data_IF_338027967607
#
_entry.id   IF_338027967607
#
_cell.length_a   1.000
_cell.length_b   1.000
_cell.length_c   1.000
_cell.angle_alpha   90.00
_cell.angle_beta   90.00
_cell.angle_gamma   90.00
#
_symmetry.space_group_name_H-M   'P 1'
#
loop_
_entity.id
_entity.type
_entity.pdbx_description
1 polymer ?
#
# COMPACT_ATOMS: atom_id res chain seq x y z
N UNK A 1 -23.44 0.11 3.99
CA UNK A 1 -23.07 -0.91 3.38
C UNK A 1 -21.55 -1.03 4.54
N UNK A 2 -20.94 -2.35 5.39
CA UNK A 2 -19.95 -2.57 6.12
C UNK A 2 -19.22 -2.55 5.14
N UNK A 3 -17.96 -1.61 5.04
CA UNK A 3 -16.77 -2.08 3.77
C UNK A 3 -15.68 -3.52 3.96
N UNK A 4 -15.84 -3.54 5.26
CA UNK A 4 -15.25 -4.58 5.71
C UNK A 4 -15.97 -5.95 5.86
N UNK A 5 -17.19 -6.01 5.45
CA UNK A 5 -17.95 -7.56 5.22
C UNK A 5 -17.23 -8.31 4.62
N UNK A 6 -16.87 -7.92 3.13
CA UNK A 6 -16.22 -8.78 2.50
C UNK A 6 -15.01 -9.76 3.45
N UNK A 7 -14.16 -8.76 3.85
CA UNK A 7 -13.20 -9.45 4.87
C UNK A 7 -12.99 -9.99 6.44
N UNK A 8 -14.29 -9.79 6.30
CA UNK A 8 -15.10 -10.26 7.50
C UNK A 8 -15.48 -11.95 7.17
N UNK A 9 -16.31 -12.07 6.24
CA UNK A 9 -17.13 -13.35 5.86
C UNK A 9 -15.88 -14.21 5.22
N UNK A 10 -14.73 -13.88 5.13
CA UNK A 10 -13.86 -14.59 4.08
C UNK A 10 -12.61 -14.86 5.49
N UNK A 11 -12.42 -14.36 6.53
CA UNK A 11 -11.89 -14.56 7.44
C UNK A 11 -10.70 -13.78 7.51
N UNK A 12 -10.35 -12.78 6.60
CA UNK A 12 -8.70 -11.96 5.87
C UNK A 12 -8.53 -11.07 7.52
N UNK A 13 -7.36 -11.30 8.25
CA UNK A 13 -7.29 -10.61 9.09
C UNK A 13 -6.75 -9.44 8.45
N UNK A 14 -6.99 -8.02 9.15
CA UNK A 14 -6.58 -6.37 8.67
C UNK A 14 -6.52 -5.57 9.47
N UNK A 15 -5.71 -4.88 9.52
CA UNK A 15 -5.26 -3.96 10.58
C UNK A 15 -5.91 -2.29 9.94
N UNK A 16 -7.06 -1.73 10.67
CA UNK A 16 -7.95 -0.69 10.92
C UNK A 16 -6.98 0.71 11.62
N UNK A 17 -6.53 1.62 10.85
CA UNK A 17 -5.71 2.56 10.69
C UNK A 17 -6.59 3.39 11.63
N UNK A 18 -6.43 4.31 12.97
CA UNK A 18 -7.56 4.99 13.98
C UNK A 18 -7.52 6.32 13.95
N UNK A 19 -6.08 6.66 13.60
CA UNK A 19 -5.27 8.02 14.01
C UNK A 19 -4.45 8.72 12.21
N UNK A 20 -5.05 8.32 11.23
CA UNK A 20 -4.96 8.78 9.94
C UNK A 20 -4.03 9.82 10.43
N UNK A 21 -2.91 10.32 9.74
CA UNK A 21 -1.78 11.49 9.71
C UNK A 21 -1.63 12.40 8.52
N UNK A 22 -2.30 12.49 7.09
CA UNK A 22 -2.98 12.57 6.12
C UNK A 22 -4.70 12.41 5.77
N UNK A 23 -4.68 13.69 4.72
CA UNK A 23 -6.53 13.36 4.33
C UNK A 23 -7.38 13.91 5.24
N UNK A 24 -8.48 14.31 4.55
CA UNK A 24 -9.60 14.62 5.16
C UNK A 24 -10.39 13.91 6.60
N UNK A 25 -9.58 12.36 6.91
CA UNK A 25 -10.01 11.82 8.10
C UNK A 25 -8.84 12.54 9.22
N UNK A 26 -8.24 13.48 9.25
CA UNK A 26 -6.98 13.83 10.00
C UNK A 26 -8.03 15.09 11.02
N UNK A 27 -8.93 15.27 10.90
CA UNK A 27 -9.25 16.64 11.12
C UNK A 27 -10.81 15.80 12.86
N UNK A 28 -11.00 16.47 13.52
CA UNK A 28 -11.95 15.81 14.87
C UNK A 28 -12.88 15.24 14.37
N UNK A 29 -13.60 15.82 13.31
CA UNK A 29 -14.93 15.43 12.49
C UNK A 29 -14.10 13.70 12.19
N UNK A 30 -13.29 13.62 11.19
CA UNK A 30 -12.64 12.79 10.65
C UNK A 30 -12.41 11.27 11.48
N UNK A 31 -11.88 11.93 13.14
CA UNK A 31 -11.83 11.13 14.01
C UNK A 31 -13.18 10.80 14.64
N UNK A 32 -13.65 10.93 14.75
CA UNK A 32 -15.49 10.83 14.98
C UNK A 32 -15.85 10.25 14.30
N UNK A 33 -15.82 10.65 12.45
CA UNK A 33 -16.47 9.33 12.07
C UNK A 33 -15.56 8.04 11.89
N UNK A 34 -14.34 7.78 12.04
CA UNK A 34 -13.82 6.45 12.17
C UNK A 34 -14.41 5.82 13.78
N UNK A 35 -14.41 6.57 14.82
CA UNK A 35 -14.78 5.88 16.06
C UNK A 35 -16.14 5.44 15.91
N UNK A 36 -16.91 6.40 15.19
CA UNK A 36 -18.78 6.17 15.05
C UNK A 36 -19.41 5.27 13.85
N UNK A 37 -18.57 5.65 12.62
CA UNK A 37 -19.29 4.65 11.76
C UNK A 37 -18.16 3.76 11.46
N UNK A 38 -17.37 3.59 11.55
CA UNK A 38 -16.42 1.98 11.43
C UNK A 38 -16.31 1.78 12.17
N UNK A 39 -15.81 1.63 13.57
CA UNK A 39 -15.31 0.85 14.85
C UNK A 39 -16.37 0.69 15.37
N UNK A 40 -17.58 1.09 15.90
CA UNK A 40 -19.15 0.30 16.28
C UNK A 40 -19.68 -0.35 15.61
N UNK A 41 -19.16 -0.51 14.17
CA UNK A 41 -20.19 -1.05 13.19
C UNK A 41 -19.63 -2.53 13.13
N UNK A 42 -18.30 -2.40 13.13
CA UNK A 42 -17.63 -3.32 13.18
C UNK A 42 -17.33 -4.37 14.22
N UNK A 43 -17.22 -3.65 15.72
CA UNK A 43 -17.69 -4.47 17.24
C UNK A 43 -18.42 -5.68 17.05
N UNK A 44 -19.46 -5.64 16.63
CA UNK A 44 -20.41 -7.03 16.22
C UNK A 44 -19.72 -8.04 15.30
N UNK A 45 -19.15 -7.61 14.29
CA UNK A 45 -18.06 -8.70 13.87
C UNK A 45 -16.97 -8.62 13.21
N UNK A 46 -16.17 -8.28 14.02
CA UNK A 46 -14.52 -7.98 14.17
C UNK A 46 -13.87 -9.09 15.17
N UNK A 47 -13.90 -10.03 14.25
CA UNK A 47 -13.60 -11.53 15.10
C UNK A 47 -11.73 -11.68 14.51
N UNK A 48 -11.48 -10.51 13.79
CA UNK A 48 -10.02 -10.63 12.91
C UNK A 48 -9.47 -9.58 12.80
N UNK A 49 -9.74 -8.56 13.49
CA UNK A 49 -9.60 -7.14 12.74
C UNK A 49 -8.44 -6.66 14.20
N UNK A 50 -7.85 -5.68 13.86
CA UNK A 50 -6.98 -5.14 14.71
C UNK A 50 -6.71 -3.68 14.57
N UNK A 51 -6.57 -3.08 15.54
CA UNK A 51 -6.55 -1.50 16.14
C UNK A 51 -5.04 -1.55 15.76
N UNK A 52 -4.85 -0.69 14.38
CA UNK A 52 -3.62 0.32 13.70
C UNK A 52 -3.85 1.60 14.54
N UNK A 53 -2.44 1.97 15.19
CA UNK A 53 -2.19 3.28 15.59
C UNK A 53 -1.03 3.69 14.74
N UNK A 54 -0.91 4.71 14.28
CA UNK A 54 0.53 5.23 13.50
C UNK A 54 1.17 5.89 14.78
N UNK A 55 2.41 6.18 14.50
CA UNK A 55 3.48 6.69 15.34
C UNK A 55 4.48 7.55 14.58
N UNK A 56 4.27 8.80 14.87
CA UNK A 56 5.32 9.86 14.51
C UNK A 56 5.65 10.44 15.28
N UNK A 57 6.71 11.58 15.15
CA UNK A 57 7.43 12.35 16.26
C UNK A 57 6.42 13.11 17.12
N UNK A 58 5.55 13.67 16.49
CA UNK A 58 4.86 14.34 17.84
C UNK A 58 3.59 13.80 18.22
N UNK A 59 3.74 11.97 18.03
CA UNK A 59 2.63 11.57 19.02
C UNK A 59 2.78 11.38 20.22
N UNK A 60 1.29 11.99 21.09
CA UNK A 60 2.03 11.67 22.29
C UNK A 60 1.24 10.96 22.73
N UNK A 61 1.50 10.78 24.14
CA UNK A 61 1.59 8.95 24.50
C UNK A 61 0.00 9.07 24.71
N UNK A 62 -0.71 10.25 25.32
CA UNK A 62 -2.00 10.61 25.81
C UNK A 62 -2.93 9.66 24.87
N UNK A 63 -2.58 9.87 23.62
CA UNK A 63 -3.47 9.19 22.27
C UNK A 63 -3.20 8.01 22.39
N UNK A 64 -2.13 7.11 22.66
CA UNK A 64 -2.24 5.51 22.48
C UNK A 64 -3.00 5.13 23.83
N UNK A 65 -2.34 5.93 25.03
CA UNK A 65 -3.14 5.19 26.12
C UNK A 65 -5.03 5.36 25.93
N UNK A 66 -5.63 6.19 25.38
CA UNK A 66 -6.97 6.38 24.94
C UNK A 66 -7.17 5.52 23.67
N UNK A 67 -6.80 5.05 22.89
CA UNK A 67 -7.07 3.77 22.12
C UNK A 67 -6.96 2.52 22.84
N UNK A 68 -5.71 2.15 23.56
CA UNK A 68 -5.88 1.22 24.75
C UNK A 68 -6.78 0.86 25.54
N UNK A 69 -7.97 2.25 26.31
CA UNK A 69 -8.99 2.23 27.25
C UNK A 69 -10.12 2.06 26.29
N UNK A 70 -10.18 2.66 25.14
CA UNK A 70 -11.28 2.92 24.21
C UNK A 70 -11.63 1.56 23.91
N UNK A 71 -10.65 0.67 23.45
CA UNK A 71 -10.93 -0.78 22.84
C UNK A 71 -10.16 -2.01 23.75
N UNK A 72 -10.06 -1.79 24.88
CA UNK A 72 -9.09 -3.02 25.14
C UNK A 72 -9.35 -4.46 25.02
N UNK A 73 -10.18 -4.76 24.32
CA UNK A 73 -10.75 -6.06 24.23
C UNK A 73 -9.86 -6.06 22.48
N UNK A 74 -9.63 -5.27 21.97
CA UNK A 74 -9.24 -5.08 20.44
C UNK A 74 -7.76 -5.54 20.44
N UNK A 75 -7.17 -6.64 19.88
CA UNK A 75 -5.32 -6.84 19.46
C UNK A 75 -4.70 -5.08 18.80
N UNK A 76 -3.67 -5.05 19.25
CA UNK A 76 -2.61 -3.45 18.70
C UNK A 76 -1.85 -3.83 17.30
N UNK A 77 -1.83 -2.51 16.63
CA UNK A 77 -0.65 -3.03 15.90
C UNK A 77 -0.28 -1.95 16.02
N UNK A 78 0.78 -1.39 16.14
CA UNK A 78 1.64 0.26 16.56
C UNK A 78 2.35 0.60 15.24
N UNK A 79 1.82 1.37 14.24
CA UNK A 79 2.56 1.55 12.93
C UNK A 79 3.30 2.99 12.94
N UNK A 80 4.93 2.49 13.31
CA UNK A 80 5.99 3.60 13.10
C UNK A 80 6.33 3.92 11.92
N UNK A 81 5.86 5.27 11.44
CA UNK A 81 6.07 5.94 10.09
C UNK A 81 7.15 6.64 10.63
N UNK A 82 7.82 7.23 11.89
CA UNK A 82 9.42 7.54 12.00
C UNK A 82 9.97 7.20 13.50
N UNK A 83 10.88 7.56 14.13
CA UNK A 83 11.62 7.46 15.12
C UNK A 83 10.59 8.58 16.19
N UNK A 84 9.92 7.57 17.04
CA UNK A 84 9.24 8.79 17.97
C UNK A 84 10.07 8.41 19.56
N UNK A 85 10.68 9.32 20.10
CA UNK A 85 11.01 9.03 21.22
C UNK A 85 10.18 8.80 22.49
N UNK A 86 9.12 9.84 22.87
CA UNK A 86 8.31 9.60 23.76
C UNK A 86 6.92 8.76 23.56
N UNK A 87 7.16 7.61 23.47
CA UNK A 87 6.22 6.60 22.86
C UNK A 87 5.55 6.67 24.83
N UNK A 88 4.37 5.99 24.97
CA UNK A 88 4.05 5.34 26.21
C UNK A 88 3.89 3.73 26.03
N UNK A 89 4.59 3.62 27.04
CA UNK A 89 4.79 1.63 27.56
C UNK A 89 4.19 1.09 26.86
N UNK A 90 2.85 1.44 26.85
CA UNK A 90 1.35 0.50 26.34
C UNK A 90 2.12 -0.08 25.08
N UNK A 91 2.98 0.34 24.12
CA UNK A 91 3.55 -0.05 23.07
C UNK A 91 3.79 -1.40 23.50
N UNK A 92 4.23 -1.72 24.71
CA UNK A 92 5.25 -3.08 24.52
C UNK A 92 4.12 -3.74 25.67
N UNK A 93 2.78 -3.67 25.49
CA UNK A 93 1.96 -4.58 26.02
C UNK A 93 1.19 -5.85 25.17
N UNK A 94 1.14 -6.64 25.58
CA UNK A 94 1.02 -8.39 25.43
C UNK A 94 -0.45 -8.09 24.06
N UNK A 95 -0.56 -6.89 23.95
CA UNK A 95 -2.39 -6.97 23.37
C UNK A 95 -1.81 -6.32 22.13
N UNK A 96 -0.24 -5.82 21.86
CA UNK A 96 0.19 -4.99 20.39
C UNK A 96 0.53 -6.85 19.90
N UNK A 97 0.23 -7.15 18.47
CA UNK A 97 0.58 -8.12 18.17
C UNK A 97 1.73 -7.66 17.34
N UNK A 98 1.67 -6.58 16.45
CA UNK A 98 3.04 -6.15 15.19
C UNK A 98 3.42 -4.89 15.53
N UNK A 99 4.64 -4.75 15.69
CA UNK A 99 5.05 -3.27 15.34
C UNK A 99 5.61 -3.12 13.79
N UNK A 100 5.02 -2.55 13.12
CA UNK A 100 5.63 -2.00 11.88
C UNK A 100 6.01 -0.85 11.51
N UNK A 101 7.54 -0.74 10.83
CA UNK A 101 7.81 -0.27 10.73
C UNK A 101 8.09 0.24 8.96
N UNK A 102 8.31 1.44 8.89
CA UNK A 102 8.50 1.76 7.95
C UNK A 102 10.23 2.51 7.18
N UNK A 103 10.76 1.47 6.47
CA UNK A 103 12.05 1.45 6.62
C UNK A 103 12.99 2.04 6.49
N UNK A 104 12.88 3.50 5.14
CA UNK A 104 12.85 4.19 4.97
C UNK A 104 13.02 5.54 5.94
N UNK A 105 12.22 4.93 7.04
CA UNK A 105 11.86 6.53 7.75
C UNK A 105 11.84 6.33 9.61
N UNK A 106 12.41 4.67 9.60
CA UNK A 106 12.66 4.56 10.94
C UNK A 106 14.15 4.06 11.13
N UNK A 107 15.04 4.34 12.17
CA UNK A 107 16.35 3.83 12.59
C UNK A 107 16.47 2.79 12.64
N UNK A 108 17.70 2.27 12.31
CA UNK A 108 17.95 1.06 13.08
C UNK A 108 18.22 0.63 14.32
N UNK A 109 18.43 1.86 15.21
CA UNK A 109 18.71 1.65 16.60
C UNK A 109 17.67 1.95 17.30
N UNK A 110 16.14 2.71 16.41
CA UNK A 110 15.02 2.83 16.91
C UNK A 110 14.52 1.32 17.12
N UNK A 111 14.61 0.38 15.80
CA UNK A 111 14.10 -0.61 15.78
C UNK A 111 14.54 -1.82 16.55
N UNK A 112 15.81 -1.37 17.14
CA UNK A 112 16.28 -2.50 17.94
C UNK A 112 15.75 -2.43 19.34
N UNK A 113 15.22 -1.32 19.95
CA UNK A 113 14.10 -1.37 21.03
C UNK A 113 13.18 -2.59 20.96
N UNK A 114 12.64 -2.82 20.22
CA UNK A 114 11.09 -3.74 19.52
C UNK A 114 11.70 -5.21 19.35
N UNK A 115 13.20 -5.58 19.14
CA UNK A 115 13.58 -6.90 18.94
C UNK A 115 13.06 -8.17 19.60
N UNK A 116 12.34 -7.97 21.00
CA UNK A 116 11.43 -8.75 21.35
C UNK A 116 10.21 -9.21 21.46
N UNK A 117 9.63 -7.96 20.02
CA UNK A 117 8.44 -8.04 19.73
C UNK A 117 8.58 -8.94 18.25
N UNK A 118 7.05 -9.52 18.12
CA UNK A 118 7.07 -9.49 16.32
C UNK A 118 7.44 -8.29 15.52
N UNK A 119 8.14 -7.97 14.27
CA UNK A 119 8.20 -6.74 13.69
C UNK A 119 7.63 -7.54 12.14
N UNK A 120 7.76 -6.14 11.57
CA UNK A 120 7.28 -6.17 10.26
C UNK A 120 7.84 -5.26 9.44
N UNK A 121 8.72 -5.35 8.65
CA UNK A 121 9.02 -4.18 7.83
C UNK A 121 8.34 -3.28 6.89
N UNK A 122 8.40 -2.59 6.15
CA UNK A 122 7.31 -1.97 5.29
C UNK A 122 8.22 -1.69 4.52
N UNK A 123 8.58 -1.65 3.10
CA UNK A 123 9.22 -0.51 2.05
C UNK A 123 8.29 0.13 1.12
N UNK A 124 8.80 1.26 0.76
CA UNK A 124 8.32 1.98 0.12
C UNK A 124 8.99 1.59 -1.54
N UNK A 125 9.03 0.56 -2.71
CA UNK A 125 9.71 0.46 -3.67
C UNK A 125 9.31 0.93 -4.73
N UNK A 126 8.55 2.46 -4.67
CA UNK A 126 8.14 2.96 -5.55
C UNK A 126 8.17 4.17 -5.41
N UNK A 127 9.60 4.47 -6.55
CA UNK A 127 9.91 5.92 -6.83
C UNK A 127 9.29 6.90 -7.64
N UNK A 128 8.41 7.46 -7.03
CA UNK A 128 6.92 8.68 -7.81
C UNK A 128 8.10 10.06 -8.51
N UNK A 129 7.58 9.67 -10.04
CA UNK A 129 8.24 11.03 -10.60
C UNK A 129 6.92 12.00 -11.07
N UNK A 130 7.88 13.37 -11.40
CA UNK A 130 6.94 14.12 -12.06
C UNK A 130 7.33 15.12 -12.75
N UNK A 131 7.30 15.44 -14.21
CA UNK A 131 5.91 14.47 -14.66
C UNK A 131 6.40 13.18 -14.86
N UNK A 132 5.12 12.52 -14.96
CA UNK A 132 5.40 10.85 -15.17
C UNK A 132 6.36 10.41 -16.12
N UNK A 133 6.50 11.08 -17.19
CA UNK A 133 7.85 10.89 -18.48
C UNK A 133 9.11 10.70 -18.27
N UNK A 134 9.39 11.19 -16.79
CA UNK A 134 10.90 11.03 -15.98
C UNK A 134 10.67 9.79 -15.20
N UNK A 135 10.02 8.39 -15.42
CA UNK A 135 10.46 7.56 -15.30
C UNK A 135 11.16 6.57 -16.44
N UNK A 136 12.37 5.84 -15.74
CA UNK A 136 12.89 5.61 -16.59
C UNK A 136 12.09 4.08 -17.00
N UNK A 137 13.12 3.33 -17.79
CA UNK A 137 11.62 2.45 -18.22
C UNK A 137 11.32 1.06 -17.33
N UNK A 138 12.70 1.07 -16.51
CA UNK A 138 12.91 0.01 -15.58
C UNK A 138 13.61 -0.01 -14.41
N UNK A 139 13.18 -0.40 -13.38
CA UNK A 139 13.52 0.13 -11.44
C UNK A 139 13.63 -1.04 -10.89
N UNK A 140 14.12 -0.92 -10.09
CA UNK A 140 14.39 -1.90 -8.91
C UNK A 140 13.05 -1.68 -8.18
N UNK A 141 12.38 -2.38 -7.61
CA UNK A 141 11.09 -2.38 -6.65
C UNK A 141 11.76 -2.77 -5.16
N UNK A 142 11.37 -3.81 -5.07
CA UNK A 142 12.01 -4.49 -3.66
C UNK A 142 12.70 -5.71 -3.99
N UNK A 143 13.59 -5.97 -2.89
CA UNK A 143 14.57 -7.36 -2.70
C UNK A 143 13.73 -7.97 -0.79
N UNK A 144 13.16 -7.01 -0.26
CA UNK A 144 12.79 -7.25 0.99
C UNK A 144 11.90 -8.65 1.00
N UNK A 145 10.89 -8.82 0.00
CA UNK A 145 10.52 -10.54 0.24
C UNK A 145 11.35 -11.25 0.69
N UNK A 146 12.78 -11.26 -0.04
CA UNK A 146 13.78 -12.09 -0.25
C UNK A 146 14.72 -12.13 1.54
N UNK A 147 14.71 -10.89 1.77
CA UNK A 147 15.52 -10.46 2.85
C UNK A 147 15.08 -10.54 4.17
N UNK A 148 14.26 -10.17 4.48
CA UNK A 148 13.18 -9.59 5.81
C UNK A 148 13.11 -10.58 7.03
N UNK A 149 13.41 -12.03 6.64
CA UNK A 149 13.56 -12.96 7.85
C UNK A 149 15.68 -13.00 8.25
N UNK A 150 16.06 -12.78 7.49
CA UNK A 150 17.61 -12.21 7.84
C UNK A 150 17.84 -11.21 8.24
N UNK A 151 17.06 -9.78 8.21
CA UNK A 151 17.18 -8.74 8.72
C UNK A 151 16.39 -9.11 10.68
N UNK A 152 15.99 -9.94 10.63
CA UNK A 152 15.29 -10.21 11.64
C UNK A 152 13.55 -10.21 11.93
N UNK A 153 13.13 -9.82 10.55
CA UNK A 153 11.26 -9.92 11.13
C UNK A 153 10.87 -10.74 10.77
N UNK A 154 9.62 -10.79 11.63
CA UNK A 154 8.23 -11.98 11.17
C UNK A 154 7.48 -11.57 9.92
N UNK A 155 7.46 -10.18 9.42
CA UNK A 155 6.92 -9.77 8.06
C UNK A 155 7.88 -9.15 7.40
N UNK A 156 6.85 -9.02 6.33
CA UNK A 156 7.45 -7.88 5.08
C UNK A 156 6.02 -6.83 4.54
N UNK A 157 5.96 -5.49 4.08
CA UNK A 157 4.96 -5.28 3.23
C UNK A 157 5.95 -4.20 2.01
N UNK A 158 5.24 -3.75 1.50
CA UNK A 158 4.87 -2.35 0.65
C UNK A 158 3.93 -1.62 0.06
N UNK A 159 4.01 -0.43 -0.55
CA UNK A 159 2.96 0.56 -0.57
C UNK A 159 2.66 0.34 -2.09
N UNK A 160 2.64 -0.99 -2.63
CA UNK A 160 2.32 -1.14 -3.92
C UNK A 160 3.00 0.11 -5.17
N UNK A 161 2.60 0.11 -6.28
CA UNK A 161 3.21 0.90 -7.40
C UNK A 161 2.45 2.50 -7.13
N UNK A 162 1.88 2.78 -5.81
CA UNK A 162 1.01 4.44 -5.66
C UNK A 162 1.89 5.07 -5.03
N UNK A 163 2.88 4.08 -3.38
CA UNK A 163 4.00 4.70 -2.65
C UNK A 163 3.23 5.51 -1.73
N UNK A 164 4.07 5.92 -0.88
CA UNK A 164 3.67 6.78 0.40
C UNK A 164 2.78 8.45 0.26
N UNK A 165 3.64 8.73 -0.84
CA UNK A 165 3.01 10.17 -1.09
C UNK A 165 1.22 10.38 -1.11
N UNK A 166 0.51 11.09 -0.45
CA UNK A 166 -0.60 11.71 -0.39
C UNK A 166 -0.82 12.72 -0.99
N UNK A 167 -1.74 13.39 -2.10
CA UNK A 167 -2.07 14.59 -2.86
C UNK A 167 -3.71 14.57 -2.77
N UNK A 168 -3.81 15.50 -2.59
CA UNK A 168 -5.47 15.97 -2.60
C UNK A 168 -6.01 15.96 -4.04
N UNK A 169 -5.39 16.64 -4.84
CA UNK A 169 -5.50 17.16 -6.12
C UNK A 169 -4.25 16.70 -6.83
N UNK A 170 -4.77 15.57 -7.73
CA UNK A 170 -3.66 15.72 -8.92
C UNK A 170 -4.03 16.78 -10.45
N UNK A 171 -3.92 17.27 -10.89
CA UNK A 171 -4.21 17.91 -12.02
C UNK A 171 -4.38 17.25 -13.24
N UNK A 172 -4.81 17.11 -14.28
CA UNK A 172 -4.94 16.29 -15.26
C UNK A 172 -3.69 16.21 -15.73
N UNK A 173 -3.48 14.50 -15.37
CA UNK A 173 -2.03 13.98 -15.99
C UNK A 173 -1.85 14.06 -17.81
N UNK A 174 -0.60 14.82 -18.05
CA UNK A 174 -0.73 15.36 -19.63
C UNK A 174 -0.11 13.86 -20.18
N UNK A 175 0.36 12.98 -19.47
CA UNK A 175 0.59 11.64 -19.90
C UNK A 175 0.03 10.40 -18.72
N UNK A 176 -0.15 9.28 -19.55
CA UNK A 176 -0.54 7.85 -18.84
C UNK A 176 0.71 7.23 -18.60
N UNK A 177 0.94 6.55 -17.62
CA UNK A 177 1.51 5.59 -17.09
C UNK A 177 0.94 4.09 -16.34
N UNK A 178 1.57 3.01 -16.77
CA UNK A 178 1.22 1.90 -16.44
C UNK A 178 2.58 1.71 -15.59
N UNK A 179 2.55 1.31 -14.44
CA UNK A 179 3.52 0.80 -13.50
C UNK A 179 3.05 -0.70 -13.09
N UNK A 180 3.99 -1.51 -13.78
CA UNK A 180 4.05 -2.68 -13.96
C UNK A 180 5.37 -3.94 -12.90
N UNK A 181 4.29 -4.15 -12.08
CA UNK A 181 5.65 -5.19 -11.20
C UNK A 181 6.00 -6.77 -11.80
N UNK A 182 7.25 -7.04 -11.91
CA UNK A 182 7.77 -8.30 -12.02
C UNK A 182 8.62 -8.91 -11.26
N UNK A 183 9.09 -10.33 -11.20
CA UNK A 183 9.75 -10.82 -10.03
C UNK A 183 11.15 -11.70 -11.03
N UNK A 184 12.13 -11.59 -10.44
CA UNK A 184 13.45 -11.85 -11.09
C UNK A 184 14.03 -12.56 -9.83
N UNK A 185 14.33 -13.80 -10.35
CA UNK A 185 15.23 -14.45 -9.34
C UNK A 185 15.86 -13.95 -7.55
N UNK A 186 16.10 -12.34 -8.24
CA UNK A 186 16.75 -11.32 -7.11
C UNK A 186 15.82 -10.58 -6.16
N UNK A 187 15.01 -10.04 -7.01
CA UNK A 187 14.34 -9.22 -6.73
C UNK A 187 12.73 -9.23 -7.18
N UNK A 188 12.18 -8.20 -6.72
CA UNK A 188 10.59 -7.65 -7.50
C UNK A 188 11.09 -6.00 -8.41
N UNK A 189 10.57 -5.96 -9.63
CA UNK A 189 11.47 -4.81 -10.55
C UNK A 189 10.30 -3.91 -10.74
N UNK A 190 10.01 -3.15 -10.84
CA UNK A 190 8.98 -2.41 -11.51
C UNK A 190 9.50 -1.83 -13.09
N UNK A 191 8.93 -2.29 -14.34
CA UNK A 191 8.41 -1.43 -15.31
C UNK A 191 7.78 -0.31 -15.60
N UNK A 192 7.83 0.26 -16.13
CA UNK A 192 6.84 1.77 -16.90
C UNK A 192 6.59 2.18 -18.01
N UNK A 193 5.59 1.46 -18.43
CA UNK A 193 4.92 2.00 -19.79
C UNK A 193 4.00 3.33 -19.84
N UNK A 194 4.48 4.42 -20.17
CA UNK A 194 4.31 5.42 -20.29
C UNK A 194 3.85 5.95 -22.03
N UNK A 195 2.89 6.12 -21.96
CA UNK A 195 2.37 6.99 -23.08
C UNK A 195 2.97 7.91 -24.07
N UNK A 196 2.95 8.53 -25.42
CA UNK A 196 3.49 9.38 -26.09
C UNK A 196 2.72 10.66 -24.72
N UNK A 197 4.00 11.54 -25.07
CA UNK A 197 3.70 13.52 -24.45
C UNK A 197 3.20 14.35 -25.41
N UNK A 198 1.97 14.42 -25.08
CA UNK A 198 1.73 15.68 -26.78
C UNK A 198 1.38 16.85 -26.07
N UNK A 199 1.69 17.51 -26.92
CA UNK A 199 1.67 18.98 -26.51
C UNK A 199 0.05 19.47 -26.46
N UNK A 200 -0.78 19.23 -27.16
CA UNK A 200 -2.32 19.02 -27.28
C UNK A 200 -2.78 18.43 -26.40
N UNK A 201 -3.64 19.10 -25.36
CA UNK A 201 -4.58 18.81 -24.17
C UNK A 201 -5.66 17.98 -24.61
N UNK A 202 -6.07 18.17 -26.12
CA UNK A 202 -7.20 18.10 -26.27
C UNK A 202 -7.22 16.14 -26.65
N UNK A 203 -6.21 15.69 -27.03
CA UNK A 203 -5.77 14.38 -26.54
C UNK A 203 -6.70 13.48 -25.53
N UNK A 204 -7.34 12.53 -25.73
CA UNK A 204 -8.19 12.09 -24.90
C UNK A 204 -7.43 11.06 -23.87
N UNK A 205 -7.53 10.77 -23.11
CA UNK A 205 -6.95 10.38 -21.92
C UNK A 205 -6.77 8.35 -21.72
N UNK A 206 -8.25 7.92 -22.56
CA UNK A 206 -8.79 6.46 -23.16
C UNK A 206 -7.72 7.03 -24.16
N UNK A 207 -6.99 7.38 -25.01
CA UNK A 207 -5.47 7.21 -26.32
C UNK A 207 -4.28 7.01 -25.61
N UNK A 208 -3.85 7.74 -24.70
CA UNK A 208 -3.23 7.72 -24.08
C UNK A 208 -2.65 6.25 -23.11
N UNK A 209 -3.81 6.12 -22.47
CA UNK A 209 -3.68 4.63 -22.23
C UNK A 209 -3.77 3.45 -22.66
N UNK A 210 -4.49 3.75 -24.08
CA UNK A 210 -3.99 2.54 -25.16
C UNK A 210 -2.75 2.20 -25.77
N UNK A 211 -2.10 3.49 -25.67
CA UNK A 211 -0.59 3.48 -25.81
C UNK A 211 0.25 2.62 -25.12
N UNK A 212 0.21 2.95 -23.89
CA UNK A 212 0.67 2.80 -22.62
C UNK A 212 0.38 1.18 -22.44
N UNK A 213 -1.13 0.40 -22.88
CA UNK A 213 -1.08 -0.81 -22.49
C UNK A 213 -0.74 -1.31 -23.92
N UNK A 214 -0.62 -1.28 -24.82
CA UNK A 214 0.26 -1.91 -26.42
C UNK A 214 1.24 -1.75 -25.73
N UNK A 215 2.14 -1.13 -25.27
CA UNK A 215 3.90 -1.35 -25.02
C UNK A 215 3.43 -2.29 -23.82
N UNK A 216 2.85 -2.41 -23.09
CA UNK A 216 2.44 -3.68 -21.65
C UNK A 216 2.91 -4.77 -22.57
N UNK A 217 1.58 -4.77 -22.94
CA UNK A 217 1.39 -5.89 -23.64
C UNK A 217 2.17 -6.72 -24.66
N UNK A 218 2.68 -6.12 -25.31
CA UNK A 218 3.98 -6.61 -26.16
C UNK A 218 4.85 -6.93 -25.18
N UNK A 219 5.36 -6.40 -23.80
CA UNK A 219 6.04 -6.66 -22.58
C UNK A 219 5.88 -8.33 -22.07
N UNK A 220 4.64 -7.93 -21.99
CA UNK A 220 3.76 -9.67 -21.19
C UNK A 220 4.19 -10.46 -22.77
N UNK A 221 3.84 -10.48 -23.45
CA UNK A 221 4.23 -11.51 -24.42
C UNK A 221 5.36 -11.93 -24.29
N UNK A 222 6.31 -10.92 -25.03
CA UNK A 222 8.20 -11.06 -25.27
C UNK A 222 8.71 -12.02 -23.69
N UNK A 223 7.94 -12.10 -22.58
CA UNK A 223 8.73 -12.56 -21.51
C UNK A 223 7.49 -13.58 -20.53
N UNK A 224 6.63 -14.17 -21.59
CA UNK A 224 5.66 -15.26 -21.51
C UNK A 224 5.02 -15.12 -20.30
N UNK A 225 4.99 -13.64 -20.06
CA UNK A 225 3.65 -13.89 -19.21
C UNK A 225 2.22 -13.54 -19.46
N UNK A 226 2.14 -14.32 -20.38
CA UNK A 226 0.43 -14.83 -20.77
C UNK A 226 -0.14 -15.09 -19.59
N UNK A 227 -1.55 -14.61 -19.35
CA UNK A 227 -2.49 -14.90 -18.16
C UNK A 227 -2.33 -15.34 -17.10
N UNK A 228 -0.50 -15.04 -16.57
CA UNK A 228 0.20 -15.56 -15.16
C UNK A 228 -0.94 -15.06 -14.25
N UNK A 229 -1.47 -13.67 -14.07
CA UNK A 229 -2.10 -13.55 -13.25
C UNK A 229 -3.69 -13.01 -12.96
N UNK A 230 -4.41 -12.51 -12.88
CA UNK A 230 -5.73 -12.18 -13.32
C UNK A 230 -5.60 -10.39 -13.47
N UNK A 231 -4.90 -10.10 -13.18
CA UNK A 231 -4.29 -8.54 -13.25
C UNK A 231 -4.11 -8.43 -14.52
N UNK A 232 -3.41 -9.95 -15.46
CA UNK A 232 -2.50 -9.96 -16.57
C UNK A 232 -3.95 -9.82 -17.55
N UNK A 233 -5.13 -10.84 -16.81
CA UNK A 233 -6.42 -11.38 -17.98
C UNK A 233 -7.07 -9.94 -17.81
N UNK A 234 -7.01 -8.95 -16.96
CA UNK A 234 -7.49 -7.75 -16.62
C UNK A 234 -7.07 -6.57 -18.01
N UNK A 235 -5.66 -6.57 -18.13
CA UNK A 235 -4.91 -5.99 -19.38
C UNK A 235 -5.22 -6.61 -20.72
N UNK A 236 -5.22 -7.54 -20.70
CA UNK A 236 -5.30 -8.47 -22.17
C UNK A 236 -7.01 -8.22 -22.98
N UNK A 237 -7.79 -8.29 -21.64
CA UNK A 237 -9.03 -7.96 -21.75
C UNK A 237 -9.68 -6.33 -21.97
N UNK A 238 -9.05 -5.43 -21.50
CA UNK A 238 -8.67 -4.37 -22.14
C UNK A 238 -8.40 -3.88 -23.56
N UNK A 239 -7.49 -4.89 -23.70
CA UNK A 239 -6.50 -4.30 -25.35
C UNK A 239 -7.44 -5.05 -26.26
N UNK A 240 -8.10 -6.14 -26.11
CA UNK A 240 -9.02 -7.00 -26.82
C UNK A 240 -9.84 -5.77 -26.80
N UNK A 241 -10.40 -5.19 -26.30
CA UNK A 241 -11.91 -4.39 -26.31
C UNK A 241 -11.97 -2.96 -26.34
N UNK A 242 -10.44 -2.62 -26.70
CA UNK A 242 -10.14 -0.78 -26.65
C UNK A 242 -10.61 -0.31 -25.64
N UNK A 243 -11.05 -0.43 -24.20
CA UNK A 243 -11.59 -0.19 -23.33
C UNK A 243 -10.76 0.52 -22.65
N UNK A 244 -10.72 1.81 -21.88
CA UNK A 244 -10.49 2.19 -20.49
C UNK A 244 -10.81 2.49 -19.32
N UNK A 245 -10.75 1.66 -18.29
CA UNK A 245 -11.53 1.63 -17.14
C UNK A 245 -11.16 2.27 -15.87
N UNK A 246 -11.03 3.51 -16.25
CA UNK A 246 -10.78 4.38 -15.54
C UNK A 246 -9.24 4.72 -15.03
N UNK A 247 -9.05 6.00 -14.41
CA UNK A 247 -7.49 5.84 -13.37
C UNK A 247 -7.69 5.21 -12.44
N UNK A 248 -8.50 4.82 -11.78
CA UNK A 248 -9.01 4.59 -10.38
C UNK A 248 -8.82 2.54 -10.84
N UNK A 249 -9.90 2.60 -11.77
CA UNK A 249 -9.75 0.89 -12.44
C UNK A 249 -8.18 0.65 -12.90
N UNK A 250 -7.92 1.11 -13.31
CA UNK A 250 -6.20 1.01 -13.84
C UNK A 250 -5.22 0.94 -12.62
N UNK A 251 -5.53 1.50 -11.41
CA UNK A 251 -4.97 1.39 -10.21
C UNK A 251 -5.28 0.34 -9.62
N UNK A 252 -6.34 -0.02 -9.41
CA UNK A 252 -6.82 -1.40 -8.74
C UNK A 252 -6.33 -2.52 -9.71
N UNK A 253 -6.20 -2.81 -11.21
CA UNK A 253 -5.83 -3.96 -11.70
C UNK A 253 -4.29 -4.02 -11.33
N UNK A 254 -3.67 -2.87 -11.27
CA UNK A 254 -1.82 -2.82 -10.93
C UNK A 254 -1.83 -3.49 -9.54
N UNK A 255 -3.10 -3.10 -8.70
CA UNK A 255 -2.70 -3.87 -7.18
C UNK A 255 -2.94 -5.41 -7.37
N UNK A 256 -4.35 -5.51 -7.93
CA UNK A 256 -4.56 -7.29 -7.93
C UNK A 256 -3.49 -8.22 -8.89
N UNK A 257 -2.66 -7.44 -9.86
CA UNK A 257 -1.43 -8.20 -10.49
C UNK A 257 -0.29 -8.43 -9.82
N UNK A 258 -0.60 -7.34 -8.77
CA UNK A 258 0.99 -7.58 -7.48
C UNK A 258 0.93 -8.21 -6.51
N UNK A 259 -0.46 -8.23 -6.44
CA UNK A 259 -0.49 -9.51 -4.77
C UNK A 259 -0.50 -10.55 -5.68
N UNK A 260 -1.11 -10.90 -6.67
CA UNK A 260 -1.02 -12.19 -7.13
C UNK A 260 0.63 -12.69 -7.69
N UNK A 261 1.46 -11.61 -8.01
CA UNK A 261 2.72 -11.86 -8.30
C UNK A 261 3.38 -12.17 -6.99
N UNK A 262 3.38 -10.89 -5.83
CA UNK A 262 3.62 -11.53 -4.54
C UNK A 262 3.74 -13.25 -4.50
N UNK A 263 2.15 -13.63 -4.26
CA UNK A 263 2.03 -15.02 -4.34
C UNK A 263 2.69 -15.69 -4.86
N UNK A 264 2.77 -15.67 -5.98
CA UNK A 264 3.38 -16.42 -7.13
C UNK A 264 4.99 -16.42 -6.62
N UNK A 265 5.84 -15.63 -6.22
CA UNK A 265 7.05 -15.25 -5.94
C UNK A 265 7.65 -15.67 -4.74
N UNK A 266 6.78 -15.55 -3.73
CA UNK A 266 7.16 -16.50 -2.44
C UNK A 266 7.30 -17.73 -2.26
#
# INVERSE_FOLDING_TARGET
MNPFRKLTEQGVPFVLVVNPTVGALTTAAGRYAIETAILKKIRKNFQRGMLGIIVTPDTQPDLIEYYFDVYPALPKVIIHQADCVNLSPLVYDPSVKYHIFFDNHTSETYRERFTNYPRVLVRDGFVRRVPVTNHPPFEFFSDLPLTYRQLGYQGFGDLLTVGQNYIEKLGGPKAVAIHFTFATRKAVRIAHFISEEVEDTSVCTTSRFGEALEKLIKFIQAYGLNSKTAGIKDFEEYYQQRSFPDMGGLKKVCLKHHLELMQQFL
#
